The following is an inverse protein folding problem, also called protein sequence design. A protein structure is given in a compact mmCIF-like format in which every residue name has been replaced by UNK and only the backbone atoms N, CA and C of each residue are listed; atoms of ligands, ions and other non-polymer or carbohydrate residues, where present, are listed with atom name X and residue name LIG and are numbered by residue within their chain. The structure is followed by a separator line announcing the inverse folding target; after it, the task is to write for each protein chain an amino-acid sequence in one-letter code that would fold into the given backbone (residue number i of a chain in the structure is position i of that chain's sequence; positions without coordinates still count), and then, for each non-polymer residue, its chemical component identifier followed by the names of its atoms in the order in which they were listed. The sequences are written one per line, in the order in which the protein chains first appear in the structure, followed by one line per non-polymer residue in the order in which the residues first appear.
data_IF_824111778208
#
_entry.id   IF_824111778208
#
_cell.length_a   1.000
_cell.length_b   1.000
_cell.length_c   1.000
_cell.angle_alpha   90.00
_cell.angle_beta   90.00
_cell.angle_gamma   90.00
#
_symmetry.space_group_name_H-M   'P 1'
#
loop_
_entity.id
_entity.type
_entity.pdbx_description
1 polymer ?
#
# COMPACT_ATOMS: atom_id res chain seq x y z
N UNK A 1 -5.74 34.08 63.14
CA UNK A 1 -6.95 33.53 62.91
C UNK A 1 -7.32 34.52 62.07
N UNK A 2 -7.41 34.82 60.42
CA UNK A 2 -7.66 33.74 59.79
C UNK A 2 -7.94 34.99 58.47
N UNK A 3 -7.29 34.50 57.10
CA UNK A 3 -6.75 33.03 56.44
C UNK A 3 -6.91 33.89 55.07
N UNK A 4 -5.55 34.50 54.35
CA UNK A 4 -5.28 34.76 52.87
C UNK A 4 -5.15 33.72 52.39
N UNK A 5 -6.32 33.13 51.40
CA UNK A 5 -6.58 31.90 50.56
C UNK A 5 -5.95 32.65 49.31
N UNK A 6 -4.59 32.74 48.60
CA UNK A 6 -4.11 32.84 47.70
C UNK A 6 -4.34 31.31 47.16
N UNK A 7 -5.24 30.99 46.72
CA UNK A 7 -5.14 29.83 45.43
C UNK A 7 -4.48 30.13 44.35
N UNK A 8 -3.23 30.29 44.82
CA UNK A 8 -2.37 30.11 43.11
C UNK A 8 -2.54 28.67 42.82
N UNK A 9 -3.20 27.83 41.70
CA UNK A 9 -3.01 26.63 41.37
C UNK A 9 -1.54 26.44 40.38
N UNK A 10 -1.08 25.30 40.77
CA UNK A 10 0.41 25.19 40.56
C UNK A 10 0.11 25.01 38.83
N UNK A 11 0.71 25.76 38.20
CA UNK A 11 1.23 26.11 37.43
C UNK A 11 1.60 24.58 36.99
N UNK A 12 1.94 23.80 35.91
CA UNK A 12 2.55 22.37 35.81
C UNK A 12 4.41 23.16 35.27
N UNK A 13 5.05 21.68 35.42
CA UNK A 13 6.45 22.11 35.94
C UNK A 13 7.38 21.48 35.01
N UNK A 14 6.42 20.27 34.15
CA UNK A 14 6.98 19.14 33.41
C UNK A 14 7.41 19.33 31.63
N UNK A 15 8.68 19.41 31.10
CA UNK A 15 9.14 20.15 29.70
C UNK A 15 10.06 18.85 29.11
N UNK A 16 9.68 19.02 27.96
CA UNK A 16 11.21 17.69 27.56
C UNK A 16 12.08 18.56 26.24
N UNK A 17 13.16 17.62 27.35
CA UNK A 17 14.45 18.11 26.71
C UNK A 17 14.64 17.21 25.80
N UNK A 18 15.22 18.14 24.83
CA UNK A 18 15.91 17.03 23.15
C UNK A 18 17.39 17.58 23.17
N UNK A 19 18.00 16.44 22.54
CA UNK A 19 19.07 16.51 21.54
C UNK A 19 19.18 15.66 20.70
N UNK A 20 20.35 16.15 20.06
CA UNK A 20 20.40 15.24 18.40
C UNK A 20 19.61 14.40 18.46
N UNK A 21 19.81 13.19 19.61
CA UNK A 21 19.44 11.69 19.40
C UNK A 21 18.50 11.29 20.34
N UNK A 22 18.37 12.10 21.61
CA UNK A 22 17.97 11.91 22.76
C UNK A 22 16.45 13.10 23.02
N UNK A 23 15.61 12.08 23.66
CA UNK A 23 14.13 12.86 24.28
C UNK A 23 14.51 12.51 25.67
N UNK A 24 13.78 13.36 26.73
CA UNK A 24 13.80 12.85 28.53
C UNK A 24 12.63 14.11 28.90
N UNK A 25 11.48 13.58 29.39
CA UNK A 25 11.03 14.48 30.22
C UNK A 25 11.55 14.98 31.41
N UNK A 26 11.53 15.75 31.42
CA UNK A 26 11.87 16.62 33.25
C UNK A 26 10.81 17.15 33.70
N UNK A 27 10.59 17.10 35.06
CA UNK A 27 10.32 17.46 36.20
C UNK A 27 10.65 18.49 37.16
N UNK A 28 10.64 19.79 37.14
CA UNK A 28 11.57 20.77 37.84
C UNK A 28 12.87 20.29 37.56
N UNK A 29 13.16 20.34 36.00
CA UNK A 29 14.73 20.32 35.44
C UNK A 29 15.15 18.62 36.10
N UNK A 30 14.47 17.71 36.91
CA UNK A 30 14.95 16.56 36.95
C UNK A 30 14.60 15.56 36.34
N UNK A 31 15.45 14.57 35.42
CA UNK A 31 14.47 13.61 34.77
C UNK A 31 13.33 13.01 35.48
N UNK A 32 12.26 12.52 35.02
CA UNK A 32 11.22 11.99 35.18
C UNK A 32 12.32 10.25 34.81
N UNK A 33 12.28 9.23 35.48
CA UNK A 33 12.88 7.59 35.68
C UNK A 33 11.47 7.21 34.34
N UNK A 34 12.33 6.21 33.41
CA UNK A 34 11.63 5.97 32.54
C UNK A 34 10.73 6.25 31.09
N UNK A 35 11.41 7.88 31.06
CA UNK A 35 10.67 8.72 30.07
C UNK A 35 12.20 9.51 29.35
N UNK A 36 13.26 9.12 29.41
CA UNK A 36 13.93 9.16 28.45
C UNK A 36 14.18 7.77 26.67
N UNK A 37 14.05 8.48 26.17
CA UNK A 37 14.22 7.43 25.15
C UNK A 37 15.25 7.98 23.86
N UNK A 38 16.08 7.20 22.95
CA UNK A 38 16.99 7.05 21.86
C UNK A 38 16.59 7.29 20.82
N UNK A 39 16.82 7.55 19.69
CA UNK A 39 16.29 7.42 18.16
C UNK A 39 17.74 7.86 17.36
N UNK A 40 17.42 7.39 16.24
CA UNK A 40 18.22 7.51 15.29
C UNK A 40 18.82 9.25 14.80
N UNK A 41 17.13 9.88 14.97
CA UNK A 41 17.37 11.56 14.64
C UNK A 41 16.23 12.40 15.91
N UNK A 42 16.59 13.28 16.24
CA UNK A 42 15.61 13.87 16.87
C UNK A 42 15.37 15.24 16.49
N UNK A 43 14.47 15.89 16.01
CA UNK A 43 14.29 17.22 15.65
C UNK A 43 13.14 18.17 16.81
N UNK A 44 13.67 19.43 16.95
CA UNK A 44 13.08 20.45 17.86
C UNK A 44 12.08 21.35 16.49
N UNK A 45 11.34 22.30 16.85
CA UNK A 45 10.78 23.18 16.54
C UNK A 45 11.18 24.05 15.22
N UNK A 46 13.00 23.80 15.33
CA UNK A 46 13.62 25.36 14.57
C UNK A 46 13.45 24.38 13.15
N UNK A 47 13.99 23.18 13.20
CA UNK A 47 13.85 22.28 12.25
C UNK A 47 13.13 22.36 11.06
N UNK A 48 13.58 22.95 9.80
CA UNK A 48 12.91 22.63 8.33
C UNK A 48 12.49 21.36 7.94
N UNK A 49 11.05 21.30 7.11
CA UNK A 49 11.32 19.59 6.43
C UNK A 49 12.17 19.43 5.28
N UNK A 50 12.51 20.61 4.29
CA UNK A 50 13.86 20.48 3.80
C UNK A 50 14.85 19.50 4.76
N UNK A 51 14.85 19.92 5.80
CA UNK A 51 16.60 19.78 6.47
C UNK A 51 16.16 17.54 7.06
N UNK A 52 15.02 18.11 7.76
CA UNK A 52 14.19 16.51 7.67
C UNK A 52 14.38 15.21 6.62
N UNK A 53 13.88 15.66 5.41
CA UNK A 53 13.63 15.47 4.72
C UNK A 53 15.32 14.56 3.69
N UNK A 54 15.93 15.67 4.25
CA UNK A 54 17.73 15.14 3.43
C UNK A 54 17.74 14.21 4.17
N UNK A 55 18.21 14.04 5.57
CA UNK A 55 18.60 13.37 6.79
C UNK A 55 18.03 12.04 6.80
N UNK A 56 16.38 11.85 6.78
CA UNK A 56 15.97 11.00 6.74
C UNK A 56 15.70 10.01 5.52
N UNK A 57 14.59 10.90 4.25
CA UNK A 57 14.28 10.35 2.88
C UNK A 57 14.88 10.58 1.85
N UNK A 58 15.82 11.10 1.92
CA UNK A 58 16.55 11.44 0.13
C UNK A 58 17.20 10.24 -0.47
N UNK A 59 17.72 9.30 0.56
CA UNK A 59 18.62 8.13 0.29
C UNK A 59 17.60 7.26 -0.05
N UNK A 60 16.31 7.14 0.79
CA UNK A 60 15.27 5.85 0.11
C UNK A 60 15.02 6.44 -0.88
N UNK A 61 14.40 8.10 -1.48
CA UNK A 61 13.97 8.27 -2.52
C UNK A 61 15.40 7.93 -3.72
N UNK A 62 16.76 8.05 -3.55
CA UNK A 62 17.35 7.14 -4.68
C UNK A 62 17.39 5.82 -4.17
N UNK A 63 17.74 5.19 -3.46
CA UNK A 63 17.40 3.80 -3.57
C UNK A 63 15.66 3.39 -4.36
N UNK A 64 15.07 4.32 -4.11
CA UNK A 64 13.86 4.06 -4.60
C UNK A 64 13.93 3.86 -6.23
N UNK A 65 14.77 5.31 -7.04
CA UNK A 65 14.93 5.19 -8.20
C UNK A 65 15.96 3.63 -8.92
N UNK A 66 17.07 3.12 -7.87
CA UNK A 66 17.65 2.22 -7.91
C UNK A 66 17.32 0.90 -7.92
N UNK A 67 15.98 0.68 -7.36
CA UNK A 67 15.12 -0.79 -7.33
C UNK A 67 14.86 -1.06 -6.37
N UNK A 68 14.94 -0.50 -4.95
CA UNK A 68 14.43 -0.64 -3.58
C UNK A 68 13.10 -0.05 -3.93
N UNK A 69 12.35 -0.72 -2.80
CA UNK A 69 10.66 -0.01 -1.70
C UNK A 69 11.41 0.54 -1.32
N UNK A 70 10.21 1.66 -1.04
CA UNK A 70 10.91 2.86 -0.19
C UNK A 70 9.36 3.34 0.89
N UNK A 71 9.36 3.16 2.25
CA UNK A 71 8.27 3.38 2.87
C UNK A 71 8.63 4.51 3.65
N UNK A 72 8.34 5.92 3.60
CA UNK A 72 8.13 6.76 4.51
C UNK A 72 6.86 7.31 5.08
N UNK A 73 6.70 7.08 6.60
CA UNK A 73 5.49 7.73 7.35
C UNK A 73 5.45 8.37 8.68
N UNK A 74 4.74 8.93 8.85
CA UNK A 74 4.67 10.51 9.50
C UNK A 74 3.40 9.27 10.40
N UNK A 75 4.03 9.08 12.38
CA UNK A 75 3.01 8.67 12.65
C UNK A 75 2.85 9.53 14.05
N UNK A 76 2.12 9.24 15.08
CA UNK A 76 2.08 10.51 16.04
C UNK A 76 -0.05 11.27 16.29
N UNK A 77 0.13 11.30 17.52
CA UNK A 77 -1.42 12.15 17.89
C UNK A 77 -2.12 13.30 16.98
N UNK A 78 -3.38 13.56 16.78
CA UNK A 78 -3.60 14.45 16.08
C UNK A 78 -3.29 16.15 16.64
N UNK A 79 -2.85 16.78 15.18
CA UNK A 79 -2.27 18.38 16.02
C UNK A 79 -0.70 17.87 16.50
N UNK A 80 -0.59 16.54 15.82
CA UNK A 80 1.44 16.68 16.72
C UNK A 80 2.15 17.32 15.33
N UNK A 81 1.89 17.37 14.07
CA UNK A 81 2.85 18.06 12.84
C UNK A 81 2.69 16.60 11.55
N UNK A 82 2.06 15.76 11.95
CA UNK A 82 2.13 14.79 10.68
C UNK A 82 1.72 15.41 9.60
N UNK A 83 0.45 15.80 8.69
CA UNK A 83 0.13 16.48 7.59
C UNK A 83 1.25 17.31 7.23
N UNK A 84 1.83 18.25 8.59
CA UNK A 84 2.81 19.45 7.84
C UNK A 84 4.00 19.08 7.77
N UNK A 85 4.22 17.74 8.38
CA UNK A 85 5.65 17.38 7.92
C UNK A 85 5.69 16.60 6.80
N UNK A 86 4.45 15.92 6.22
CA UNK A 86 3.55 14.57 5.05
C UNK A 86 3.70 15.80 3.83
N UNK A 87 2.51 16.55 4.02
CA UNK A 87 2.30 17.36 2.81
C UNK A 87 2.83 18.81 2.70
N UNK A 88 3.44 19.25 4.25
CA UNK A 88 4.11 20.61 4.34
C UNK A 88 2.74 22.19 4.25
N UNK A 89 3.70 22.98 3.98
CA UNK A 89 2.94 24.58 3.81
C UNK A 89 3.37 24.77 2.47
N UNK A 90 2.91 25.92 2.08
CA UNK A 90 3.12 26.82 0.72
C UNK A 90 4.77 27.57 0.69
N UNK A 91 5.16 27.57 2.60
CA UNK A 91 6.31 28.31 2.77
C UNK A 91 7.07 26.61 2.88
N UNK A 92 7.06 26.16 3.47
CA UNK A 92 7.95 24.61 3.87
C UNK A 92 7.18 23.34 3.33
N UNK A 93 7.43 23.13 1.94
CA UNK A 93 6.93 22.27 1.37
C UNK A 93 7.63 20.56 2.58
N UNK A 94 6.71 19.94 2.45
CA UNK A 94 6.51 18.30 2.76
C UNK A 94 7.32 17.37 2.75
N UNK A 95 7.47 16.33 3.14
CA UNK A 95 8.27 15.11 2.88
C UNK A 95 7.39 14.92 1.54
N UNK A 96 5.90 14.41 0.68
CA UNK A 96 5.78 14.32 -0.13
C UNK A 96 6.49 14.86 -1.39
N UNK A 97 5.99 16.41 -1.52
CA UNK A 97 6.22 17.08 -2.39
C UNK A 97 7.82 17.32 -2.97
N UNK A 98 8.91 17.33 -1.90
CA UNK A 98 10.35 17.39 -1.74
C UNK A 98 10.58 16.05 -2.78
N UNK A 99 10.05 14.85 -1.65
CA UNK A 99 10.13 13.57 -2.57
C UNK A 99 10.12 13.34 -3.88
N UNK A 100 8.92 13.92 -4.28
CA UNK A 100 8.21 13.70 -5.95
C UNK A 100 9.06 14.67 -6.87
N UNK A 101 9.85 15.59 -6.26
CA UNK A 101 10.71 16.68 -7.18
C UNK A 101 12.18 15.71 -7.19
N UNK A 102 12.76 15.47 -5.96
CA UNK A 102 14.14 14.40 -6.11
C UNK A 102 14.06 13.43 -7.14
N UNK A 103 13.02 12.39 -7.28
CA UNK A 103 12.60 11.55 -7.98
C UNK A 103 12.40 11.92 -9.12
N UNK A 104 11.95 12.57 -10.02
CA UNK A 104 12.10 13.34 -11.14
C UNK A 104 13.41 13.68 -11.60
N UNK A 105 14.16 14.47 -10.70
CA UNK A 105 15.40 15.17 -10.54
C UNK A 105 16.15 13.60 -10.48
N UNK A 106 16.11 13.02 -9.98
CA UNK A 106 17.41 12.02 -10.06
C UNK A 106 17.42 11.08 -11.13
N UNK A 107 15.76 10.71 -11.42
CA UNK A 107 15.77 9.88 -12.94
C UNK A 107 15.98 10.96 -13.95
N UNK A 108 16.02 11.93 -14.47
CA UNK A 108 16.51 12.86 -15.56
C UNK A 108 17.88 12.83 -15.14
N UNK A 109 18.92 12.32 -13.93
CA UNK A 109 19.96 12.03 -14.10
C UNK A 109 20.56 11.13 -14.58
N UNK A 110 19.80 9.86 -14.48
CA UNK A 110 19.85 8.27 -14.97
C UNK A 110 20.19 8.43 -16.35
N UNK A 111 20.75 9.02 -17.44
CA UNK A 111 21.00 9.31 -18.79
C UNK A 111 20.70 7.73 -19.64
N UNK A 112 21.68 6.36 -18.95
CA UNK A 112 21.02 5.61 -19.68
C UNK A 112 19.67 4.35 -19.06
N UNK A 113 18.82 4.79 -18.42
CA UNK A 113 17.19 4.56 -18.61
C UNK A 113 16.24 5.14 -18.78
N UNK A 114 14.86 4.70 -19.11
CA UNK A 114 13.94 4.73 -19.08
C UNK A 114 13.33 4.83 -18.32
N UNK A 115 12.11 6.03 -17.74
CA UNK A 115 11.75 5.88 -16.47
C UNK A 115 9.82 5.61 -16.52
N UNK A 116 9.21 5.42 -16.30
CA UNK A 116 7.92 4.75 -16.61
C UNK A 116 7.10 5.20 -15.04
N UNK A 117 6.88 6.50 -14.65
CA UNK A 117 6.35 6.95 -13.23
C UNK A 117 4.27 6.61 -13.04
N UNK A 118 3.93 5.81 -12.42
CA UNK A 118 3.15 6.08 -12.14
C UNK A 118 2.78 6.32 -10.44
N UNK A 119 1.58 7.03 -10.74
CA UNK A 119 0.76 7.73 -8.92
C UNK A 119 -0.63 7.51 -8.54
N UNK A 120 -0.53 7.01 -7.43
CA UNK A 120 -1.98 6.74 -6.95
C UNK A 120 -2.01 7.49 -5.64
N UNK A 121 -3.54 8.14 -5.18
CA UNK A 121 -3.35 8.23 -4.05
C UNK A 121 -4.68 7.87 -3.14
N UNK A 122 -4.76 7.54 -2.01
CA UNK A 122 -6.04 6.40 -1.44
C UNK A 122 -6.46 7.20 -0.11
N UNK A 123 -7.42 6.97 0.25
CA UNK A 123 -7.72 7.29 1.83
C UNK A 123 -8.22 6.02 2.35
N UNK A 124 -7.77 5.88 3.47
CA UNK A 124 -8.24 4.03 4.35
C UNK A 124 -9.20 5.14 5.27
N UNK A 125 -11.06 4.71 5.67
CA UNK A 125 -11.30 5.29 6.78
C UNK A 125 -12.39 4.29 6.88
N UNK A 126 -12.73 3.77 8.14
CA UNK A 126 -12.91 3.06 8.93
C UNK A 126 -13.12 1.28 7.99
N UNK A 127 -11.61 1.27 7.59
CA UNK A 127 -11.31 -0.10 6.99
C UNK A 127 -12.07 -0.24 5.85
N UNK A 128 -12.44 0.98 4.82
CA UNK A 128 -12.86 1.07 3.63
C UNK A 128 -11.35 1.60 3.25
N UNK A 129 -11.56 1.62 1.60
CA UNK A 129 -9.95 2.20 0.95
C UNK A 129 -11.16 3.37 -0.31
N UNK A 130 -10.81 4.44 -0.49
CA UNK A 130 -10.97 5.54 -1.01
C UNK A 130 -10.36 5.70 -2.16
N UNK A 131 -10.51 5.94 -3.49
CA UNK A 131 -9.58 6.89 -4.82
C UNK A 131 -9.95 8.13 -4.12
N UNK A 132 -8.86 9.27 -3.94
CA UNK A 132 -8.89 10.17 -3.72
C UNK A 132 -8.80 11.00 -5.14
N UNK A 133 -7.96 10.09 -6.37
CA UNK A 133 -8.03 10.62 -7.91
C UNK A 133 -9.56 10.33 -8.30
N UNK A 134 -10.15 10.11 -8.22
CA UNK A 134 -12.12 9.69 -8.90
C UNK A 134 -13.01 10.14 -7.66
N UNK A 135 -13.95 10.53 -7.97
CA UNK A 135 -15.18 10.71 -7.11
C UNK A 135 -16.19 9.81 -7.08
N UNK A 136 -15.65 8.36 -7.24
CA UNK A 136 -16.26 7.01 -7.26
C UNK A 136 -16.47 6.43 -6.01
N UNK A 137 -17.91 5.63 -5.72
CA UNK A 137 -17.87 5.61 -4.08
C UNK A 137 -17.55 4.12 -4.24
N UNK A 138 -17.06 3.54 -4.86
CA UNK A 138 -16.96 2.10 -5.40
C UNK A 138 -15.92 1.19 -4.15
N UNK A 139 -15.79 0.17 -3.54
CA UNK A 139 -15.11 -0.41 -2.47
C UNK A 139 -14.06 -0.85 -2.97
N UNK A 140 -13.02 -0.65 -2.66
CA UNK A 140 -11.69 -0.89 -3.44
C UNK A 140 -11.12 -2.13 -2.86
N UNK A 141 -11.13 -3.77 -2.75
CA UNK A 141 -10.57 -4.78 -2.25
C UNK A 141 -8.87 -4.83 -2.49
N UNK A 142 -8.22 -4.84 -1.65
CA UNK A 142 -6.52 -5.18 -1.24
C UNK A 142 -6.84 -6.73 -2.06
N UNK A 143 -5.99 -7.07 -2.83
CA UNK A 143 -5.68 -8.09 -3.55
C UNK A 143 -4.33 -8.40 -3.52
N UNK A 144 -3.54 -10.01 -3.55
CA UNK A 144 -2.34 -10.07 -3.83
C UNK A 144 -2.22 -11.09 -4.63
N UNK A 145 -0.85 -11.18 -5.51
CA UNK A 145 -0.08 -11.67 -6.70
C UNK A 145 1.18 -11.53 -6.09
N UNK A 146 1.55 -12.90 -6.69
CA UNK A 146 3.22 -13.28 -6.72
C UNK A 146 4.06 -12.24 -7.36
N UNK A 147 3.72 -11.44 -8.16
CA UNK A 147 4.25 -10.31 -9.30
C UNK A 147 4.27 -8.47 -8.71
N UNK A 148 2.82 -8.62 -7.99
CA UNK A 148 2.44 -7.25 -7.69
C UNK A 148 2.66 -6.97 -6.23
N UNK A 149 2.77 -8.00 -5.42
CA UNK A 149 2.68 -8.66 -3.87
C UNK A 149 1.16 -8.18 -3.66
N UNK A 150 1.06 -6.99 -2.35
CA UNK A 150 -0.51 -6.78 -2.20
C UNK A 150 -0.57 -5.50 -2.91
N UNK A 151 -1.58 -5.03 -3.63
CA UNK A 151 -2.31 -4.25 -4.49
C UNK A 151 -3.78 -3.99 -3.91
N UNK A 152 -3.95 -2.48 -4.39
CA UNK A 152 -5.36 -2.21 -3.90
C UNK A 152 -6.32 -2.21 -5.86
N UNK A 153 -6.87 -3.55 -5.78
CA UNK A 153 -7.88 -3.68 -6.82
C UNK A 153 -8.55 -2.78 -7.48
N UNK A 154 -8.74 -1.71 -8.65
CA UNK A 154 -9.57 -0.97 -9.03
C UNK A 154 -9.10 0.60 -8.45
N UNK A 155 -7.98 0.56 -7.63
CA UNK A 155 -7.47 1.83 -8.04
C UNK A 155 -6.81 2.76 -8.55
N UNK A 156 -6.90 3.67 -9.07
CA UNK A 156 -6.40 4.32 -10.31
C UNK A 156 -4.80 4.67 -9.83
N UNK A 157 -4.31 4.24 -11.01
CA UNK A 157 -3.02 4.73 -11.23
C UNK A 157 -3.08 5.51 -12.53
N UNK A 158 -2.16 7.14 -12.06
CA UNK A 158 -2.32 8.17 -13.05
C UNK A 158 -0.40 8.09 -13.58
N UNK A 159 -0.19 8.10 -15.31
CA UNK A 159 0.41 7.91 -15.72
C UNK A 159 1.34 9.41 -15.63
N UNK A 160 2.61 9.86 -15.61
CA UNK A 160 3.15 11.33 -14.61
C UNK A 160 4.29 11.58 -15.53
N UNK A 161 4.14 12.53 -15.68
CA UNK A 161 5.73 12.99 -17.02
C UNK A 161 6.94 14.22 -16.48
N UNK A 162 6.03 14.22 -15.30
CA UNK A 162 6.81 15.95 -14.21
C UNK A 162 6.13 15.74 -12.72
N UNK A 163 7.00 16.58 -11.97
CA UNK A 163 6.66 17.02 -10.45
C UNK A 163 5.46 17.49 -10.63
N UNK A 164 5.11 18.73 -11.33
CA UNK A 164 3.94 19.56 -11.37
C UNK A 164 2.40 18.80 -11.40
N UNK A 165 2.47 17.45 -12.54
CA UNK A 165 1.37 17.20 -12.76
C UNK A 165 1.06 16.10 -11.18
N UNK A 166 2.53 15.57 -10.77
CA UNK A 166 1.57 15.07 -9.56
C UNK A 166 1.32 16.06 -8.45
N UNK A 167 2.61 17.38 -8.22
CA UNK A 167 1.79 17.76 -7.18
C UNK A 167 0.04 18.43 -7.31
N UNK A 168 -0.30 18.55 -8.70
CA UNK A 168 -2.03 18.91 -9.24
C UNK A 168 -2.56 17.67 -8.59
N UNK A 169 -2.02 16.27 -8.72
CA UNK A 169 -2.97 15.22 -8.46
C UNK A 169 -2.89 15.09 -6.98
N UNK A 170 -1.68 15.68 -6.36
CA UNK A 170 -2.19 16.08 -4.53
C UNK A 170 -3.00 17.31 -4.17
N UNK A 171 -3.17 17.95 -5.02
CA UNK A 171 -3.72 19.03 -4.70
C UNK A 171 -5.78 18.53 -4.92
N UNK A 172 -5.70 17.97 -6.40
CA UNK A 172 -6.95 17.07 -6.59
C UNK A 172 -7.41 16.33 -5.09
N UNK A 173 -6.36 15.29 -4.81
CA UNK A 173 -6.59 14.15 -3.80
C UNK A 173 -7.40 14.96 -2.16
N UNK A 174 -6.26 16.05 -1.94
CA UNK A 174 -6.70 16.51 -1.09
C UNK A 174 -8.38 17.36 -0.97
N UNK A 175 -8.35 18.12 -1.97
CA UNK A 175 -9.47 18.74 -2.61
C UNK A 175 -11.00 17.34 -2.04
N UNK A 176 -10.53 16.35 -3.02
CA UNK A 176 -11.79 15.50 -2.95
C UNK A 176 -11.77 14.95 -1.56
N UNK A 177 -10.58 14.51 -0.52
CA UNK A 177 -10.77 14.16 0.56
C UNK A 177 -11.85 15.26 1.71
N UNK A 178 -11.61 16.69 1.33
CA UNK A 178 -12.00 18.30 2.04
C UNK A 178 -13.70 18.01 1.40
N UNK A 179 -14.40 17.71 0.22
CA UNK A 179 -15.11 17.48 -0.29
C UNK A 179 -16.03 16.32 0.26
N UNK A 180 -15.51 15.40 1.24
CA UNK A 180 -16.16 14.41 1.51
C UNK A 180 -16.43 14.44 2.68
N UNK A 181 -15.76 15.62 3.23
CA UNK A 181 -16.05 16.37 4.35
C UNK A 181 -17.65 17.12 4.46
N UNK A 182 -18.80 16.82 4.50
CA UNK A 182 -20.04 17.56 4.63
C UNK A 182 -20.25 17.65 6.26
N UNK A 183 -20.86 18.94 6.83
CA UNK A 183 -20.56 19.36 7.49
C UNK A 183 -21.10 18.77 8.96
N UNK A 184 -21.33 17.81 9.09
CA UNK A 184 -21.53 16.53 10.34
C UNK A 184 -20.16 15.98 11.03
N UNK A 185 -19.14 16.04 10.15
CA UNK A 185 -18.04 14.89 10.45
C UNK A 185 -16.57 15.54 9.94
N UNK A 186 -16.08 15.78 11.02
CA UNK A 186 -14.62 16.43 11.13
C UNK A 186 -13.60 14.86 10.38
N UNK A 187 -13.38 14.17 9.57
CA UNK A 187 -13.10 13.15 8.41
C UNK A 187 -11.70 12.85 8.87
N UNK A 188 -10.92 14.51 8.44
CA UNK A 188 -9.47 14.52 8.18
C UNK A 188 -8.61 14.32 9.01
N UNK A 189 -9.01 14.02 10.03
CA UNK A 189 -8.61 13.51 11.66
C UNK A 189 -8.86 11.87 11.70
N UNK A 190 -9.30 11.23 11.38
CA UNK A 190 -10.48 9.52 11.26
C UNK A 190 -9.56 8.90 10.48
N UNK A 191 -9.11 8.90 9.01
CA UNK A 191 -8.71 8.43 7.63
C UNK A 191 -7.44 8.35 7.89
N UNK A 192 -6.37 7.85 7.00
CA UNK A 192 -4.82 7.31 6.43
C UNK A 192 -4.97 7.61 5.32
N UNK A 193 -4.53 8.78 4.81
CA UNK A 193 -3.91 8.97 3.57
C UNK A 193 -2.56 8.24 3.13
N UNK A 194 -2.57 7.72 1.86
CA UNK A 194 -1.31 6.89 1.65
C UNK A 194 -1.20 7.19 -0.20
N UNK A 195 -0.13 7.92 -0.25
CA UNK A 195 0.33 8.42 -1.46
C UNK A 195 1.78 7.65 -1.59
N UNK A 196 1.24 6.83 -3.16
CA UNK A 196 2.04 5.81 -3.33
C UNK A 196 2.47 5.79 -5.12
N UNK A 197 3.85 6.11 -5.09
CA UNK A 197 4.58 6.72 -6.56
C UNK A 197 5.25 5.11 -6.75
N UNK A 198 4.56 4.27 -7.94
CA UNK A 198 5.48 3.27 -8.94
C UNK A 198 6.33 4.38 -9.64
N UNK A 199 7.27 3.56 -9.49
CA UNK A 199 8.53 3.86 -10.42
C UNK A 199 8.97 3.05 -11.24
N UNK A 200 8.72 2.56 -12.26
CA UNK A 200 9.43 2.08 -13.72
C UNK A 200 10.11 2.46 -14.39
N UNK A 201 11.18 1.16 -14.92
CA UNK A 201 12.70 1.81 -14.93
C UNK A 201 13.27 0.66 -16.03
N UNK A 202 13.70 0.96 -17.61
CA UNK A 202 14.65 -0.11 -18.37
C UNK A 202 15.48 0.90 -18.85
N UNK A 203 17.08 0.07 -19.59
CA UNK A 203 17.59 0.01 -20.10
C UNK A 203 17.51 0.99 -21.34
N UNK A 204 17.74 1.70 -21.57
CA UNK A 204 17.30 2.27 -23.41
C UNK A 204 18.10 1.97 -24.45
N UNK A 205 19.62 0.89 -24.72
CA UNK A 205 20.36 0.44 -25.29
C UNK A 205 20.17 -1.32 -25.46
N UNK A 206 19.41 -1.61 -24.47
CA UNK A 206 19.32 -2.94 -24.41
C UNK A 206 17.87 -3.54 -25.20
N UNK A 207 18.61 -3.52 -26.69
CA UNK A 207 16.96 -3.94 -27.29
C UNK A 207 16.20 -5.37 -26.93
N UNK A 208 16.51 -6.00 -26.26
CA UNK A 208 16.19 -7.44 -25.37
C UNK A 208 16.82 -7.72 -24.69
N UNK A 209 16.87 -6.81 -23.25
CA UNK A 209 16.83 -6.99 -21.92
C UNK A 209 16.03 -6.47 -21.66
N UNK A 210 14.78 -7.15 -20.48
CA UNK A 210 13.71 -6.83 -19.88
C UNK A 210 13.90 -6.52 -18.64
N UNK A 211 14.37 -5.31 -18.24
CA UNK A 211 14.73 -4.81 -16.91
C UNK A 211 13.22 -3.93 -16.81
N UNK A 212 12.05 -4.11 -16.13
CA UNK A 212 11.24 -3.65 -15.11
C UNK A 212 11.27 -3.58 -14.00
N UNK A 213 11.93 -2.38 -13.51
CA UNK A 213 12.30 -2.37 -11.99
C UNK A 213 10.91 -1.71 -11.33
N UNK A 214 10.13 -2.24 -10.25
CA UNK A 214 8.64 -1.57 -9.81
C UNK A 214 9.49 -1.05 -8.20
N UNK A 215 9.45 0.07 -8.15
CA UNK A 215 9.57 0.51 -7.17
C UNK A 215 8.16 1.41 -6.46
N UNK A 216 7.66 1.03 -5.12
CA UNK A 216 6.66 1.84 -4.45
C UNK A 216 7.26 2.83 -3.31
N UNK A 217 6.90 3.81 -3.35
CA UNK A 217 7.16 5.23 -2.06
C UNK A 217 6.25 5.26 -2.01
N UNK A 218 5.82 5.25 -0.47
CA UNK A 218 4.12 5.33 0.40
C UNK A 218 4.73 6.62 1.09
N UNK A 219 3.77 7.02 1.17
CA UNK A 219 3.76 8.24 2.10
C UNK A 219 2.33 8.80 2.91
N UNK A 220 2.45 7.91 4.23
CA UNK A 220 1.27 7.79 4.80
C UNK A 220 1.29 8.82 6.17
N UNK A 221 -0.28 9.69 5.83
CA UNK A 221 -0.68 10.22 7.31
C UNK A 221 -1.63 9.66 8.23
N UNK A 222 -1.11 9.77 9.51
CA UNK A 222 -1.96 9.01 10.03
C UNK A 222 -2.92 10.05 11.61
N UNK A 223 -3.31 10.78 10.99
CA UNK A 223 -4.20 11.83 12.20
C UNK A 223 -5.19 10.42 12.87
N UNK A 224 -5.35 10.87 13.86
CA UNK A 224 -5.93 10.09 15.23
C UNK A 224 -7.23 10.71 16.40
N UNK A 225 -7.71 11.74 15.81
CA UNK A 225 -8.51 12.02 17.31
C UNK A 225 -8.18 12.31 18.56
N UNK A 226 -8.84 13.23 19.16
CA UNK A 226 -8.89 13.33 20.61
C UNK A 226 -9.80 12.79 20.94
N UNK A 227 -9.26 11.40 22.13
CA UNK A 227 -10.86 11.50 23.37
C UNK A 227 -12.31 12.50 23.45
N UNK A 228 -13.18 12.39 22.49
CA UNK A 228 -13.88 13.15 23.35
C UNK A 228 -14.86 12.11 23.25
N UNK A 229 -15.39 12.28 24.74
CA UNK A 229 -16.80 11.62 25.29
C UNK A 229 -17.77 11.54 24.83
N UNK A 230 -17.83 10.46 23.73
CA UNK A 230 -19.30 10.88 22.56
C UNK A 230 -20.17 9.75 22.72
N UNK A 231 -21.32 9.51 22.70
CA UNK A 231 -22.52 8.02 23.24
C UNK A 231 -22.37 6.97 21.45
N UNK A 232 -22.50 6.07 21.97
CA UNK A 232 -23.39 5.14 21.30
C UNK A 232 -22.82 4.74 19.74
N UNK A 233 -23.15 5.60 18.67
CA UNK A 233 -22.72 5.41 17.27
C UNK A 233 -21.30 5.59 17.18
N UNK A 234 -20.72 6.75 17.83
CA UNK A 234 -18.87 6.78 17.72
C UNK A 234 -18.56 5.99 18.44
N UNK A 235 -18.94 4.89 19.27
CA UNK A 235 -18.63 4.07 19.94
C UNK A 235 -18.21 3.27 19.08
N UNK A 236 -18.70 2.80 18.49
CA UNK A 236 -18.70 1.52 16.96
C UNK A 236 -18.28 2.33 15.97
N UNK A 237 -18.18 2.79 15.96
CA UNK A 237 -16.94 4.08 15.19
C UNK A 237 -15.73 4.38 15.37
N UNK A 238 -15.97 4.19 16.91
CA UNK A 238 -14.19 4.74 17.42
C UNK A 238 -13.18 3.65 17.53
N UNK A 239 -13.97 2.24 17.74
CA UNK A 239 -13.89 0.89 17.53
C UNK A 239 -13.13 0.51 16.38
N UNK A 240 -13.59 0.94 15.59
CA UNK A 240 -12.86 0.98 13.95
C UNK A 240 -11.92 1.91 13.47
N UNK A 241 -11.82 3.12 13.56
CA UNK A 241 -10.64 4.09 13.50
C UNK A 241 -9.75 3.84 14.23
N UNK A 242 -9.71 3.24 15.05
CA UNK A 242 -8.45 3.15 16.29
C UNK A 242 -7.99 1.96 15.87
N UNK A 243 -8.69 1.28 14.87
CA UNK A 243 -8.26 -0.50 14.63
C UNK A 243 -7.15 -0.41 13.91
N UNK A 244 -6.84 0.44 12.91
CA UNK A 244 -5.73 0.20 11.91
C UNK A 244 -4.26 1.05 13.00
N UNK A 245 -4.53 1.65 13.85
CA UNK A 245 -3.12 2.55 14.43
C UNK A 245 -3.21 1.16 15.93
N UNK A 246 -4.31 0.87 16.28
CA UNK A 246 -3.94 -0.48 17.16
C UNK A 246 -3.08 -1.49 16.87
N UNK A 247 -3.53 -2.16 15.45
CA UNK A 247 -3.24 -3.35 14.78
C UNK A 247 -1.58 -2.83 14.40
N UNK A 248 -1.31 -1.70 13.36
CA UNK A 248 0.09 -1.48 13.78
C UNK A 248 0.80 -1.22 14.69
N UNK A 249 0.42 -0.67 16.08
CA UNK A 249 1.45 -1.16 17.30
C UNK A 249 1.57 -2.13 17.62
N UNK A 250 0.81 -3.04 17.54
CA UNK A 250 0.50 -4.85 17.91
C UNK A 250 1.70 -5.78 16.80
N UNK A 251 1.76 -4.76 15.12
CA UNK A 251 2.54 -5.56 14.33
C UNK A 251 3.93 -5.35 14.78
N UNK A 252 4.27 -4.07 15.14
CA UNK A 252 5.63 -3.20 15.34
C UNK A 252 6.21 -4.21 16.75
N UNK A 253 4.67 -4.24 17.38
CA UNK A 253 5.26 -4.88 18.52
C UNK A 253 6.12 -6.31 18.40
N UNK A 254 5.63 -7.24 17.31
CA UNK A 254 5.33 -8.64 17.60
C UNK A 254 6.85 -8.75 16.45
N UNK A 255 7.01 -7.62 15.65
CA UNK A 255 8.10 -7.54 15.01
C UNK A 255 9.42 -7.59 15.81
N UNK A 256 8.96 -6.33 16.58
CA UNK A 256 10.21 -6.32 17.75
C UNK A 256 10.64 -7.13 18.73
N UNK A 257 10.29 -8.27 18.85
CA UNK A 257 10.33 -9.25 19.80
C UNK A 257 11.36 -10.39 19.14
N UNK A 258 12.72 -10.41 19.60
CA UNK A 258 13.80 -10.98 19.01
C UNK A 258 13.48 -12.52 19.74
N UNK A 259 13.36 -13.81 18.67
CA UNK A 259 13.19 -15.17 19.45
C UNK A 259 12.42 -15.72 18.02
N UNK A 260 12.90 -17.34 18.75
CA UNK A 260 12.05 -18.68 17.86
C UNK A 260 10.25 -18.67 18.16
N UNK A 261 10.38 -17.56 18.77
CA UNK A 261 8.82 -17.30 19.13
C UNK A 261 8.25 -16.33 18.10
N UNK A 262 8.74 -15.76 16.79
CA UNK A 262 7.52 -15.17 15.97
C UNK A 262 6.42 -16.19 15.32
N UNK A 263 5.54 -16.10 16.15
CA UNK A 263 4.29 -16.27 16.07
C UNK A 263 3.50 -15.42 14.34
N UNK A 264 2.63 -15.80 14.07
CA UNK A 264 1.71 -15.17 12.76
C UNK A 264 1.83 -13.78 12.90
N UNK A 265 2.16 -12.95 12.52
CA UNK A 265 2.01 -11.31 12.55
C UNK A 265 0.67 -10.91 11.93
N UNK A 266 -0.02 -10.10 12.55
CA UNK A 266 -1.52 -9.81 12.57
C UNK A 266 -1.97 -9.02 10.89
N UNK A 267 -0.75 -8.29 10.01
CA UNK A 267 -0.75 -7.95 8.93
C UNK A 267 -2.51 -7.67 8.72
N UNK A 268 -2.75 -8.50 8.06
CA UNK A 268 -4.74 -9.16 7.81
C UNK A 268 -5.18 -7.93 8.78
N UNK A 269 -5.16 -8.24 9.86
CA UNK A 269 -6.12 -7.45 11.01
C UNK A 269 -6.87 -5.82 10.62
N UNK A 270 -5.77 -5.40 9.60
CA UNK A 270 -6.19 -3.92 9.05
C UNK A 270 -6.03 -3.93 7.93
N UNK A 271 -6.47 -3.15 7.09
CA UNK A 271 -6.14 -2.59 5.78
C UNK A 271 -4.77 -1.97 5.33
N UNK A 272 -4.88 -0.78 6.58
CA UNK A 272 -3.30 -0.41 6.75
C UNK A 272 -2.19 -1.13 7.01
N UNK A 273 -2.08 -1.91 7.87
CA UNK A 273 -1.00 -3.13 7.85
C UNK A 273 -1.01 -4.07 6.56
N UNK A 274 -1.60 -4.60 6.07
CA UNK A 274 -2.06 -5.34 4.88
C UNK A 274 -1.13 -4.54 3.53
N UNK A 275 -1.70 -3.44 3.53
CA UNK A 275 -1.04 -2.45 2.90
C UNK A 275 0.66 -2.22 2.74
N UNK A 276 1.08 -1.82 3.84
CA UNK A 276 2.14 -1.56 4.77
C UNK A 276 2.72 -2.76 5.05
N UNK A 277 2.74 -4.35 4.97
CA UNK A 277 3.02 -5.39 5.22
C UNK A 277 4.71 -5.57 4.41
N UNK A 278 4.74 -5.08 3.44
CA UNK A 278 6.49 -4.97 2.68
C UNK A 278 7.33 -3.93 3.30
N UNK A 279 6.54 -3.00 4.00
CA UNK A 279 7.30 -2.17 4.89
C UNK A 279 7.74 -2.16 6.25
N UNK A 280 6.83 -3.35 7.03
CA UNK A 280 7.40 -3.60 8.09
C UNK A 280 7.36 -5.53 8.10
N UNK A 281 8.87 -5.03 8.53
CA UNK A 281 9.79 -6.52 8.59
C UNK A 281 9.90 -7.07 6.93
N UNK A 282 9.55 -6.60 5.66
CA UNK A 282 9.86 -7.33 4.76
C UNK A 282 10.51 -6.39 3.42
N UNK A 283 10.17 -6.64 2.26
CA UNK A 283 11.11 -6.09 1.74
C UNK A 283 11.28 -4.46 1.21
N UNK A 284 11.13 -3.34 1.85
CA UNK A 284 11.45 -2.10 1.85
C UNK A 284 12.34 -1.34 2.73
N UNK A 285 13.00 0.01 2.46
CA UNK A 285 13.89 0.75 2.87
C UNK A 285 12.34 1.68 3.65
N UNK A 286 12.82 1.61 5.24
CA UNK A 286 11.47 2.06 5.63
C UNK A 286 12.21 3.15 6.65
N UNK A 287 11.38 4.47 6.83
CA UNK A 287 11.70 5.58 7.72
C UNK A 287 10.54 6.10 8.58
N UNK A 288 10.39 5.96 9.12
CA UNK A 288 9.28 6.26 10.47
C UNK A 288 9.34 7.24 11.54
N UNK A 289 8.58 8.18 10.96
CA UNK A 289 8.43 9.86 11.66
C UNK A 289 7.71 10.18 12.76
N UNK A 290 8.29 9.75 13.80
CA UNK A 290 7.12 9.93 14.55
C UNK A 290 7.26 11.79 15.45
N UNK A 291 6.08 12.14 15.03
CA UNK A 291 5.58 13.41 15.74
C UNK A 291 5.21 13.79 16.91
N UNK A 292 5.18 14.14 17.92
CA UNK A 292 4.85 14.81 18.95
C UNK A 292 4.52 15.71 19.14
N UNK A 293 3.84 16.38 20.34
CA UNK A 293 3.67 17.63 20.84
C UNK A 293 3.61 18.10 22.31
N UNK A 294 4.96 19.03 22.30
CA UNK A 294 5.77 19.10 23.41
C UNK A 294 4.89 19.51 24.84
N UNK A 295 3.61 20.08 24.92
CA UNK A 295 2.72 20.84 25.56
C UNK A 295 2.27 19.69 26.67
N UNK A 296 2.68 19.97 27.93
CA UNK A 296 1.97 19.13 29.37
C UNK A 296 0.93 18.31 29.39
N UNK A 297 0.08 18.68 28.95
CA UNK A 297 -1.56 18.38 28.62
C UNK A 297 -1.36 16.85 27.76
N UNK A 298 -0.07 17.19 26.72
CA UNK A 298 -0.04 15.93 25.57
C UNK A 298 1.18 14.73 25.97
N UNK A 299 1.60 15.03 27.04
CA UNK A 299 2.80 14.17 27.91
C UNK A 299 2.80 12.84 27.60
N UNK A 300 1.29 12.49 27.97
CA UNK A 300 1.07 10.82 28.07
C UNK A 300 1.07 10.43 26.58
N UNK A 301 -0.03 11.22 25.69
CA UNK A 301 0.18 10.34 24.32
C UNK A 301 1.33 11.11 23.48
N UNK A 302 2.41 11.44 24.05
CA UNK A 302 3.95 11.93 23.42
C UNK A 302 4.33 10.79 23.46
N UNK A 303 4.48 10.20 24.83
CA UNK A 303 5.35 9.43 25.50
C UNK A 303 4.61 7.96 24.71
N UNK A 304 3.45 7.90 24.62
CA UNK A 304 2.97 6.69 23.82
C UNK A 304 3.62 6.62 22.29
N UNK A 305 3.88 7.85 21.98
CA UNK A 305 4.21 7.68 20.57
C UNK A 305 5.64 7.54 20.54
N UNK A 306 6.81 7.73 21.79
CA UNK A 306 7.95 7.84 22.23
C UNK A 306 8.25 6.02 22.66
N UNK A 307 6.89 5.86 22.51
CA UNK A 307 7.27 3.83 23.33
C UNK A 307 6.87 3.37 21.98
N UNK A 308 6.23 3.78 20.80
CA UNK A 308 5.87 3.40 19.75
C UNK A 308 7.45 3.29 18.90
N UNK A 309 7.76 4.51 19.08
CA UNK A 309 9.14 4.78 17.83
C UNK A 309 10.11 3.63 18.77
N UNK A 310 10.53 3.10 19.75
CA UNK A 310 11.32 2.27 20.39
C UNK A 310 11.37 1.59 19.96
N UNK A 311 10.23 0.89 19.95
CA UNK A 311 9.62 -0.66 19.31
C UNK A 311 10.20 -0.99 17.56
N UNK A 312 9.34 0.23 17.36
CA UNK A 312 9.70 0.20 15.81
C UNK A 312 11.34 0.33 14.92
N UNK A 313 11.98 0.72 16.36
CA UNK A 313 13.30 0.93 15.71
C UNK A 313 13.96 -0.36 15.87
N UNK A 314 13.77 -1.27 16.74
CA UNK A 314 14.19 -2.93 16.46
C UNK A 314 13.41 -3.83 15.75
N UNK A 315 12.89 -2.84 14.63
CA UNK A 315 12.27 -3.90 13.29
C UNK A 315 12.90 -3.77 12.59
N UNK A 316 13.41 -5.10 11.96
CA UNK A 316 14.72 -5.17 10.79
C UNK A 316 14.15 -5.94 9.40
N UNK A 317 14.11 -5.12 8.59
CA UNK A 317 13.78 -5.12 7.29
C UNK A 317 14.73 -6.05 6.24
N UNK A 318 14.46 -6.88 5.44
CA UNK A 318 14.71 -7.74 4.41
C UNK A 318 15.44 -6.44 2.87
N UNK A 319 15.59 -5.99 2.56
CA UNK A 319 15.17 -4.67 1.10
C UNK A 319 16.44 -5.35 0.47
N UNK A 320 15.53 -5.62 -0.58
CA UNK A 320 15.69 -6.25 -2.03
C UNK A 320 15.36 -4.80 -3.15
N UNK A 321 16.35 -5.95 -4.11
CA UNK A 321 16.51 -4.81 -5.35
C UNK A 321 14.75 -5.50 -6.20
N UNK A 322 14.16 -4.81 -6.61
CA UNK A 322 12.91 -5.55 -7.35
C UNK A 322 13.27 -5.60 -9.04
N UNK A 323 13.94 -6.87 -9.62
CA UNK A 323 13.66 -6.82 -10.54
C UNK A 323 12.72 -7.93 -11.67
N UNK A 324 11.67 -6.88 -11.59
CA UNK A 324 11.07 -7.95 -13.24
C UNK A 324 11.43 -8.55 -14.74
N UNK A 325 11.91 -9.19 -14.18
CA UNK A 325 12.64 -10.18 -15.29
C UNK A 325 11.03 -9.76 -16.26
N UNK A 326 11.01 -9.50 -17.62
CA UNK A 326 10.34 -9.67 -18.73
C UNK A 326 10.54 -11.51 -18.87
N UNK A 327 8.99 -12.25 -19.01
CA UNK A 327 9.67 -13.87 -19.56
C UNK A 327 10.81 -14.03 -20.75
N UNK A 328 10.65 -12.98 -21.33
CA UNK A 328 11.88 -13.17 -22.66
C UNK A 328 13.41 -12.48 -21.61
N UNK A 329 13.19 -11.91 -20.86
CA UNK A 329 14.85 -11.65 -20.29
C UNK A 329 15.17 -13.14 -19.27
N UNK A 330 13.76 -13.57 -18.56
CA UNK A 330 14.22 -14.79 -18.24
C UNK A 330 14.71 -15.97 -18.83
N UNK A 331 13.88 -16.07 -19.97
CA UNK A 331 14.64 -16.89 -20.94
C UNK A 331 15.92 -16.60 -21.03
N UNK A 332 16.63 -15.55 -21.21
CA UNK A 332 17.73 -15.09 -22.12
C UNK A 332 18.81 -15.60 -20.82
N UNK A 333 18.54 -15.25 -19.92
CA UNK A 333 19.28 -15.11 -18.48
C UNK A 333 19.69 -16.41 -18.35
N UNK A 334 18.54 -17.38 -18.47
CA UNK A 334 18.20 -18.98 -18.31
C UNK A 334 19.07 -19.37 -19.26
N UNK A 335 18.93 -19.39 -20.32
CA UNK A 335 19.47 -19.33 -21.61
C UNK A 335 21.52 -19.43 -21.37
N UNK A 336 21.89 -18.04 -21.24
CA UNK A 336 23.18 -18.00 -20.65
C UNK A 336 23.70 -18.17 -19.52
N UNK A 337 22.76 -18.11 -18.33
CA UNK A 337 23.30 -19.58 -17.26
C UNK A 337 23.32 -20.87 -17.66
N UNK A 338 23.02 -21.65 -18.77
CA UNK A 338 23.04 -23.03 -19.36
C UNK A 338 23.92 -22.83 -19.68
N UNK A 339 24.51 -22.03 -20.57
CA UNK A 339 25.61 -21.92 -21.59
C UNK A 339 26.95 -21.67 -20.35
N UNK A 340 26.80 -21.17 -19.52
CA UNK A 340 27.60 -20.63 -18.50
C UNK A 340 27.99 -22.29 -17.63
N UNK A 341 27.03 -22.58 -17.54
CA UNK A 341 27.28 -24.01 -17.09
C UNK A 341 27.55 -24.94 -18.08
N UNK A 342 27.52 -25.06 -19.11
CA UNK A 342 27.92 -26.19 -19.40
C UNK A 342 29.57 -25.94 -20.24
N UNK A 343 29.77 -24.66 -20.01
CA UNK A 343 31.26 -24.22 -19.92
C UNK A 343 31.75 -24.60 -18.91
N UNK A 344 31.18 -24.45 -17.87
CA UNK A 344 31.91 -24.76 -16.47
C UNK A 344 32.10 -26.52 -16.36
N UNK A 345 31.00 -27.27 -17.01
CA UNK A 345 30.79 -28.87 -17.05
C UNK A 345 32.17 -29.59 -18.25
N UNK A 346 32.28 -28.49 -19.32
CA UNK A 346 33.52 -28.86 -19.98
C UNK A 346 34.17 -28.74 -19.74
N UNK A 347 34.74 -28.04 -18.51
CA UNK A 347 36.50 -28.39 -17.63
C UNK A 347 36.40 -29.59 -17.21
N UNK A 348 35.21 -30.74 -16.59
CA UNK A 348 35.01 -31.75 -15.81
C UNK A 348 34.28 -32.86 -16.54
N UNK A 349 34.98 -33.50 -17.45
CA UNK A 349 34.61 -34.64 -18.81
C UNK A 349 34.01 -35.53 -17.63
N UNK A 350 33.18 -36.31 -17.40
CA UNK A 350 32.30 -37.08 -17.19
C UNK A 350 31.61 -37.75 -18.45
N UNK A 351 31.60 -38.71 -18.97
CA UNK A 351 30.82 -39.08 -20.23
C UNK A 351 29.50 -39.30 -19.41
N UNK A 352 29.83 -40.22 -18.42
CA UNK A 352 28.12 -40.22 -18.07
C UNK A 352 27.48 -39.11 -17.60
N UNK A 353 27.24 -37.89 -17.60
CA UNK A 353 27.00 -36.64 -17.35
C UNK A 353 26.47 -36.01 -18.80
N UNK A 354 27.01 -36.33 -19.84
CA UNK A 354 26.45 -35.70 -20.82
C UNK A 354 25.45 -36.80 -21.10
N UNK A 355 25.95 -37.88 -21.81
CA UNK A 355 24.24 -39.00 -21.52
C UNK A 355 23.04 -38.26 -20.60
N UNK A 356 23.67 -37.99 -19.54
CA UNK A 356 22.54 -37.93 -18.81
C UNK A 356 21.61 -36.74 -19.22
N UNK A 357 22.36 -35.29 -19.43
CA UNK A 357 21.65 -34.17 -20.29
C UNK A 357 21.12 -34.55 -21.21
N UNK A 358 21.58 -35.16 -22.10
CA UNK A 358 20.99 -36.09 -23.21
C UNK A 358 20.01 -36.25 -23.19
N UNK A 359 19.89 -37.17 -22.08
CA UNK A 359 18.26 -37.67 -21.80
C UNK A 359 17.69 -36.63 -21.49
N UNK A 360 18.05 -35.96 -20.17
CA UNK A 360 17.35 -34.63 -19.63
C UNK A 360 16.45 -33.76 -21.25
N UNK A 361 17.07 -33.32 -21.65
CA UNK A 361 16.59 -32.56 -23.29
C UNK A 361 15.66 -33.22 -23.76
N UNK A 362 15.68 -34.26 -24.16
CA UNK A 362 15.20 -35.78 -24.88
C UNK A 362 13.48 -35.66 -24.10
N UNK A 363 13.49 -35.73 -22.73
CA UNK A 363 12.46 -36.37 -22.09
C UNK A 363 11.77 -35.02 -21.76
N UNK A 364 12.38 -33.66 -21.84
CA UNK A 364 12.03 -32.24 -22.08
C UNK A 364 11.44 -31.96 -22.74
N UNK A 365 11.89 -32.03 -24.07
CA UNK A 365 11.43 -31.94 -25.75
C UNK A 365 10.08 -32.61 -26.00
N UNK A 366 9.97 -34.15 -24.99
CA UNK A 366 8.66 -34.92 -25.22
C UNK A 366 7.64 -34.49 -24.14
N UNK A 367 7.76 -33.80 -22.80
CA UNK A 367 6.96 -32.88 -22.12
C UNK A 367 6.70 -31.37 -23.02
N UNK A 368 7.46 -31.23 -23.80
CA UNK A 368 7.01 -29.75 -24.10
C UNK A 368 6.02 -29.97 -25.31
N UNK A 369 6.27 -31.47 -26.25
CA UNK A 369 5.22 -31.75 -26.86
C UNK A 369 4.01 -32.37 -26.64
N UNK A 370 4.08 -33.02 -25.70
CA UNK A 370 2.45 -33.14 -24.95
C UNK A 370 2.01 -32.33 -24.57
N UNK A 371 2.43 -31.20 -23.82
CA UNK A 371 1.66 -30.18 -23.41
C UNK A 371 1.32 -29.30 -24.43
N UNK A 372 2.23 -29.19 -25.70
CA UNK A 372 1.14 -28.47 -26.96
C UNK A 372 0.08 -29.66 -27.38
N UNK A 373 0.59 -30.53 -27.28
CA UNK A 373 -0.61 -31.09 -27.68
C UNK A 373 -2.17 -31.32 -26.86
N UNK A 374 -1.86 -31.30 -25.69
CA UNK A 374 -3.06 -31.20 -24.51
C UNK A 374 -3.31 -29.39 -24.69
N UNK A 375 -2.99 -28.90 -24.85
CA UNK A 375 -3.46 -27.03 -25.08
C UNK A 375 -4.53 -27.08 -26.40
N UNK A 376 -3.52 -27.93 -27.62
CA UNK A 376 -4.76 -27.92 -28.96
C UNK A 376 -6.20 -28.48 -28.63
N UNK A 377 -5.84 -29.90 -28.05
CA UNK A 377 -6.92 -30.60 -27.32
C UNK A 377 -8.12 -30.14 -26.76
N UNK A 378 -7.07 -29.22 -25.58
CA UNK A 378 -8.30 -28.06 -24.69
C UNK A 378 -8.68 -27.16 -25.59
N UNK A 379 -8.18 -26.43 -26.48
CA UNK A 379 -8.85 -25.12 -27.19
C UNK A 379 -10.21 -25.75 -28.54
N UNK A 380 -9.86 -27.12 -28.99
CA UNK A 380 -10.69 -27.94 -29.49
C UNK A 380 -11.80 -28.33 -28.75
N UNK A 381 -12.04 -28.47 -27.64
CA UNK A 381 -13.03 -28.81 -26.71
C UNK A 381 -13.61 -27.49 -26.28
N UNK A 382 -13.30 -26.47 -26.19
CA UNK A 382 -13.54 -24.90 -26.23
C UNK A 382 -14.56 -24.84 -27.05
N UNK A 383 -13.85 -24.78 -28.17
CA UNK A 383 -14.99 -24.52 -29.29
C UNK A 383 -15.96 -25.39 -30.10
N UNK A 384 -16.03 -26.58 -29.44
CA UNK A 384 -16.92 -27.53 -29.16
C UNK A 384 -18.01 -26.90 -28.25
N UNK A 385 -17.85 -26.51 -27.06
CA UNK A 385 -18.54 -26.20 -26.01
C UNK A 385 -19.29 -25.36 -26.27
N UNK A 386 -18.51 -23.71 -26.92
CA UNK A 386 -19.01 -23.08 -27.80
C UNK A 386 -19.67 -23.24 -28.84
N UNK A 387 -19.68 -23.83 -29.48
CA UNK A 387 -20.49 -24.79 -30.95
C UNK A 387 -21.92 -25.52 -30.47
N UNK A 388 -21.65 -26.25 -29.15
CA UNK A 388 -23.33 -26.52 -28.33
C UNK A 388 -23.89 -25.61 -27.90
N UNK A 389 -23.26 -24.55 -27.12
CA UNK A 389 -24.11 -23.85 -26.02
C UNK A 389 -24.79 -23.02 -26.96
N UNK A 390 -24.19 -22.24 -28.38
CA UNK A 390 -24.73 -21.62 -29.58
C UNK A 390 -25.72 -22.47 -29.93
N UNK A 391 -25.69 -23.59 -29.93
CA UNK A 391 -27.03 -24.56 -31.11
C UNK A 391 -27.95 -24.62 -29.63
N UNK A 392 -27.82 -24.89 -28.52
CA UNK A 392 -28.82 -24.95 -27.36
C UNK A 392 -29.68 -23.74 -27.16
N UNK A 393 -28.72 -22.73 -27.27
CA UNK A 393 -29.80 -21.52 -27.11
C UNK A 393 -30.37 -21.05 -28.01
N UNK A 394 -29.77 -21.77 -29.49
CA UNK A 394 -31.09 -21.63 -30.52
C UNK A 394 -32.41 -22.24 -30.76
N UNK A 395 -31.75 -23.68 -29.99
CA UNK A 395 -33.21 -24.12 -29.87
C UNK A 395 -33.97 -24.04 -28.82
N UNK A 396 -33.37 -23.24 -27.71
CA UNK A 396 -34.22 -22.28 -26.45
C UNK A 396 -35.20 -21.44 -26.97
N UNK A 397 -34.46 -20.66 -27.76
CA UNK A 397 -35.16 -19.61 -28.38
C UNK A 397 -36.40 -19.45 -29.79
N UNK A 398 -36.09 -21.17 -30.53
CA UNK A 398 -37.01 -21.68 -31.17
C UNK A 398 -38.53 -22.27 -30.33
N UNK A 399 -37.99 -22.93 -29.32
CA UNK A 399 -38.96 -23.63 -28.47
C UNK A 399 -39.84 -22.36 -27.19
N UNK A 400 -39.47 -21.09 -26.88
CA UNK A 400 -40.17 -19.68 -26.96
C UNK A 400 -40.91 -19.77 -27.70
N UNK A 401 -40.84 -19.19 -29.06
CA UNK A 401 -41.12 -18.59 -30.23
C UNK A 401 -42.53 -19.68 -29.80
N UNK A 402 -42.51 -21.20 -30.47
CA UNK A 402 -43.31 -21.85 -30.43
C UNK A 402 -44.46 -21.64 -29.21
N UNK A 403 -43.48 -21.95 -27.98
CA UNK A 403 -44.47 -22.04 -26.69
C UNK A 403 -45.42 -20.72 -26.76
N UNK A 404 -44.95 -19.23 -27.53
CA UNK A 404 -45.74 -18.60 -27.67
C UNK A 404 -46.66 -18.12 -28.35
N UNK A 405 -46.59 -18.77 -29.79
CA UNK A 405 -47.80 -19.07 -30.71
C UNK A 405 -49.23 -20.37 -30.10
N UNK A 406 -47.90 -21.26 -29.36
CA UNK A 406 -49.42 -21.85 -29.10
C UNK A 406 -50.77 -21.54 -27.56
N UNK A 407 -49.81 -20.55 -26.88
CA UNK A 407 -50.56 -19.88 -25.93
C UNK A 407 -51.85 -18.61 -26.46
N UNK A 408 -51.53 -18.05 -28.15
CA UNK A 408 -52.18 -17.31 -28.27
C UNK A 408 -53.40 -18.00 -29.00
N UNK A 409 -54.08 -19.10 -29.47
CA UNK A 409 -54.59 -19.86 -30.09
C UNK A 409 -56.19 -20.50 -29.32
N UNK A 410 -55.37 -20.76 -27.64
CA UNK A 410 -56.49 -21.32 -26.95
C UNK A 410 -57.71 -19.81 -26.15
N UNK A 411 -57.29 -18.85 -26.48
CA UNK A 411 -58.46 -17.71 -25.91
C UNK A 411 -59.31 -16.80 -26.78
N UNK A 412 -59.47 -17.45 -27.67
CA UNK A 412 -60.61 -16.86 -28.70
C UNK A 412 -61.90 -17.85 -29.07
N UNK A 413 -62.84 -18.14 -28.15
CA UNK A 413 -64.31 -18.35 -28.72
C UNK A 413 -64.59 -19.24 -27.21
N UNK A 414 -65.13 -18.22 -26.14
CA UNK A 414 -66.43 -18.08 -25.43
C UNK A 414 -67.21 -16.98 -25.24
N UNK A 415 -67.84 -16.43 -26.51
CA UNK A 415 -68.84 -15.60 -25.83
C UNK A 415 -69.92 -15.75 -27.49
N UNK A 416 -70.77 -16.77 -26.98
CA UNK A 416 -71.86 -17.28 -27.47
C UNK A 416 -72.77 -18.39 -26.70
N UNK A 417 -74.30 -18.08 -26.03
CA UNK A 417 -74.96 -18.96 -25.58
C UNK A 417 -75.43 -18.80 -24.31
N UNK A 418 -75.86 -17.40 -24.09
CA UNK A 418 -77.55 -17.33 -23.47
C UNK A 418 -78.64 -17.65 -24.02
N UNK A 419 -80.28 -17.43 -23.48
CA UNK A 419 -81.03 -17.76 -23.92
C UNK A 419 -81.40 -19.33 -23.87
N UNK A 420 -81.97 -19.72 -23.13
CA UNK A 420 -83.35 -20.28 -22.89
C UNK A 420 -83.81 -21.47 -21.79
N UNK A 421 -84.53 -20.99 -21.01
CA UNK A 421 -85.91 -21.87 -20.45
C UNK A 421 -85.86 -23.00 -19.20
N UNK A 422 -86.32 -22.76 -17.94
CA UNK A 422 -86.82 -23.76 -16.78
C UNK A 422 -88.15 -23.64 -17.83
N UNK A 423 -88.75 -25.23 -16.86
CA UNK A 423 -89.67 -25.23 -16.04
C UNK A 423 -88.45 -25.67 -14.75
#
# INVERSE_FOLDING_TARGET
DSSSFSGGGAVGNREWRIDDSGISLLHRAVPVPGTSFVFDHVFNESVTNARIYGLLVRSLIRAAVDGFNGTAFAYGQTSSGKTFTMNGSGADPGIIPLAVRDIFDTAAEAADRVFLIRVSYMEIYNEEINDLLTLGSEKLPIHESLERGVYVSGLREEIVNNAEQVLQLLELGEANRHFGETNMNVRSSRSHTIFRMVIESSAKHQTNSGDAIRNLVDLAGSERIPKTGADGVRLKEGKHINKSLMILGNVINKLSENGKQRGHIPYRDSKLTRILQSALGGNAKTSIICTAAPEEIHIEETRGTLQFASRAKCVSNCAQVNEILTDAALLKRQKLEIEELRKKLQGSHSEDLEQLILKQRNDMHKSELERDRLAMELEEERRLRETLEHRLAKQKMSQNHNNTDISVEQFADSSQLDVLKTP
#
